data_IF_377084129250
#
_entry.id   IF_377084129250
#
_cell.length_a   1.000
_cell.length_b   1.000
_cell.length_c   1.000
_cell.angle_alpha   90.00
_cell.angle_beta   90.00
_cell.angle_gamma   90.00
#
_symmetry.space_group_name_H-M   'P 1'
#
loop_
_entity.id
_entity.type
_entity.pdbx_description
1 polymer ?
#
# COMPACT_ATOMS: atom_id res chain seq x y z
N UNK A 1 45.91 11.36 4.79
CA UNK A 1 45.03 10.22 5.59
C UNK A 1 44.14 10.05 4.88
N UNK A 2 43.79 8.64 3.59
CA UNK A 2 42.50 8.51 3.01
C UNK A 2 41.58 8.72 3.97
N UNK A 3 40.50 9.02 3.53
CA UNK A 3 39.21 9.12 4.05
C UNK A 3 38.53 7.77 4.15
N UNK A 4 38.50 6.45 4.70
CA UNK A 4 37.89 5.41 4.38
C UNK A 4 36.15 5.98 3.91
N UNK A 5 35.86 5.06 2.69
CA UNK A 5 34.85 5.53 1.96
C UNK A 5 33.18 4.89 3.15
N UNK A 6 32.75 5.80 3.85
CA UNK A 6 31.28 5.05 3.93
C UNK A 6 30.70 3.87 3.64
N UNK A 7 30.43 3.61 2.04
CA UNK A 7 30.56 2.66 1.86
C UNK A 7 31.57 1.82 1.06
N UNK A 8 31.77 0.44 1.35
CA UNK A 8 32.67 -0.42 0.54
C UNK A 8 32.70 -0.52 -1.17
N UNK A 9 31.30 -0.35 -1.19
CA UNK A 9 30.61 -0.89 -2.48
C UNK A 9 30.45 0.60 -3.54
N UNK A 10 30.51 0.65 -4.75
CA UNK A 10 29.94 1.81 -5.03
C UNK A 10 28.45 1.60 -5.32
N UNK A 11 27.96 2.70 -6.05
CA UNK A 11 26.25 2.88 -5.40
C UNK A 11 25.59 1.59 -6.77
N UNK A 12 26.25 1.21 -7.53
CA UNK A 12 25.73 0.49 -8.97
C UNK A 12 25.82 -0.95 -8.31
N UNK A 13 26.87 -1.23 -8.01
CA UNK A 13 27.83 -2.82 -7.40
C UNK A 13 26.43 -2.74 -6.01
N UNK A 14 26.50 -1.97 -5.06
CA UNK A 14 25.38 -2.21 -3.84
C UNK A 14 24.46 -2.48 -4.60
N UNK A 15 23.87 -1.17 -5.56
CA UNK A 15 22.70 -1.67 -6.05
C UNK A 15 22.25 -3.11 -6.81
N UNK A 16 23.00 -3.36 -7.68
CA UNK A 16 22.88 -4.86 -8.34
C UNK A 16 23.00 -6.33 -7.38
N UNK A 17 23.65 -5.80 -6.36
CA UNK A 17 23.73 -7.09 -5.03
C UNK A 17 22.05 -6.98 -4.34
N UNK A 18 21.52 -5.49 -3.39
CA UNK A 18 20.59 -5.82 -3.52
C UNK A 18 19.72 -5.62 -3.65
N UNK A 19 19.90 -5.92 -5.28
CA UNK A 19 18.74 -6.54 -5.97
C UNK A 19 18.31 -7.40 -6.02
N UNK A 20 19.64 -8.85 -6.50
CA UNK A 20 19.59 -9.87 -6.40
C UNK A 20 18.90 -10.83 -5.29
N UNK A 21 19.42 -9.92 -3.86
CA UNK A 21 18.89 -10.11 -2.68
C UNK A 21 17.39 -9.95 -2.83
N UNK A 22 16.77 -9.06 -3.02
CA UNK A 22 15.29 -8.72 -3.21
C UNK A 22 14.71 -9.73 -3.90
N UNK A 23 15.56 -9.96 -5.35
CA UNK A 23 14.77 -10.91 -6.26
C UNK A 23 14.81 -12.23 -5.41
N UNK A 24 15.99 -12.98 -4.87
CA UNK A 24 16.09 -14.02 -4.19
C UNK A 24 14.66 -14.14 -3.23
N UNK A 25 15.09 -12.81 -1.75
CA UNK A 25 13.72 -13.36 -1.51
C UNK A 25 12.22 -13.71 -1.68
N UNK A 26 11.77 -12.56 -3.02
CA UNK A 26 10.67 -12.36 -3.42
C UNK A 26 10.56 -13.87 -3.67
N UNK A 27 11.04 -14.44 -4.95
CA UNK A 27 11.43 -15.76 -5.32
C UNK A 27 11.32 -17.04 -4.46
N UNK A 28 11.32 -16.91 -3.26
CA UNK A 28 11.54 -18.06 -1.97
C UNK A 28 10.22 -17.78 -1.31
N UNK A 29 9.79 -16.83 -1.54
CA UNK A 29 8.42 -16.75 -0.38
C UNK A 29 7.67 -17.21 -1.88
N UNK A 30 7.41 -18.44 -1.73
CA UNK A 30 6.52 -19.10 -2.63
C UNK A 30 5.21 -18.96 -2.34
N UNK A 31 5.08 -19.66 -0.76
CA UNK A 31 3.49 -19.44 -0.35
C UNK A 31 2.89 -18.04 -0.63
N UNK A 32 3.67 -16.96 -0.49
CA UNK A 32 3.02 -15.87 -0.37
C UNK A 32 2.29 -15.89 -2.24
N UNK A 33 3.49 -16.32 -3.04
CA UNK A 33 3.07 -16.38 -4.53
C UNK A 33 1.88 -17.12 -4.92
N UNK A 34 1.71 -18.45 -4.38
CA UNK A 34 0.78 -19.34 -4.34
C UNK A 34 -0.60 -19.47 -4.20
N UNK A 35 -0.85 -17.84 -2.88
CA UNK A 35 -1.76 -18.01 -2.61
C UNK A 35 -2.24 -16.42 -3.33
N UNK A 36 -1.35 -15.76 -3.88
CA UNK A 36 -1.86 -14.75 -4.50
C UNK A 36 -1.70 -15.18 -5.87
N UNK A 37 -1.37 -15.76 -6.52
CA UNK A 37 -1.84 -16.35 -7.82
C UNK A 37 -3.62 -16.94 -8.39
N UNK A 38 -3.53 -17.61 -7.03
CA UNK A 38 -4.95 -18.37 -7.05
C UNK A 38 -5.92 -17.57 -6.38
N UNK A 39 -5.46 -16.52 -5.27
CA UNK A 39 -6.87 -15.21 -4.88
C UNK A 39 -7.05 -14.26 -6.61
N UNK A 40 -6.27 -14.14 -6.95
CA UNK A 40 -6.22 -13.17 -8.37
C UNK A 40 -7.19 -13.91 -9.73
N UNK A 41 -6.86 -15.35 -9.53
CA UNK A 41 -7.30 -16.47 -10.56
C UNK A 41 -8.58 -16.36 -9.86
N UNK A 42 -8.83 -16.30 -8.87
CA UNK A 42 -10.69 -16.88 -8.32
C UNK A 42 -11.58 -15.77 -8.02
N UNK A 43 -10.56 -14.21 -8.18
CA UNK A 43 -11.24 -13.26 -7.96
C UNK A 43 -11.65 -12.82 -9.53
N UNK A 44 -10.91 -12.82 -10.55
CA UNK A 44 -10.55 -12.77 -11.54
C UNK A 44 -12.03 -13.17 -12.73
N UNK A 45 -11.87 -14.79 -12.05
CA UNK A 45 -13.55 -15.89 -12.62
C UNK A 45 -14.83 -15.16 -12.03
N UNK A 46 -14.53 -14.53 -10.93
CA UNK A 46 -16.02 -14.51 -9.93
C UNK A 46 -16.13 -12.96 -10.61
N UNK A 47 -15.43 -11.82 -10.95
CA UNK A 47 -15.14 -10.72 -11.68
C UNK A 47 -15.96 -10.68 -13.15
N UNK A 48 -15.14 -11.21 -13.64
CA UNK A 48 -15.47 -11.79 -15.19
C UNK A 48 -16.96 -12.94 -15.00
N UNK A 49 -17.32 -13.77 -14.52
CA UNK A 49 -18.36 -14.42 -14.43
C UNK A 49 -19.82 -13.23 -13.73
N UNK A 50 -19.74 -12.31 -13.21
CA UNK A 50 -20.41 -11.58 -12.18
C UNK A 50 -21.25 -10.70 -13.65
N UNK A 51 -19.97 -10.25 -14.52
CA UNK A 51 -20.26 -9.24 -15.51
C UNK A 51 -20.18 -9.99 -16.73
N UNK A 52 -20.58 -11.21 -17.09
CA UNK A 52 -20.14 -11.62 -17.74
C UNK A 52 -21.38 -11.16 -19.52
N UNK A 53 -20.69 -11.12 -21.17
CA UNK A 53 -21.00 -10.27 -21.72
C UNK A 53 -22.00 -8.95 -21.61
N UNK A 54 -21.35 -8.21 -20.83
CA UNK A 54 -21.67 -6.72 -20.52
C UNK A 54 -22.63 -6.14 -21.53
N UNK A 55 -23.57 -5.37 -21.63
CA UNK A 55 -24.22 -4.25 -22.70
C UNK A 55 -23.27 -3.21 -22.71
N UNK A 56 -22.11 -2.71 -23.81
CA UNK A 56 -21.65 -1.17 -24.09
C UNK A 56 -22.81 -0.23 -23.40
N UNK A 57 -23.88 -0.27 -24.00
CA UNK A 57 -25.00 0.77 -23.94
C UNK A 57 -25.13 1.26 -22.49
N UNK A 58 -24.97 0.28 -21.55
CA UNK A 58 -24.99 0.32 -20.36
C UNK A 58 -23.68 0.77 -19.91
N UNK A 59 -23.78 2.26 -19.48
CA UNK A 59 -22.33 3.43 -18.77
C UNK A 59 -22.24 2.38 -17.58
N UNK A 60 -22.90 2.69 -16.81
CA UNK A 60 -22.73 2.78 -15.30
C UNK A 60 -22.65 0.88 -15.12
N UNK A 61 -23.09 0.15 -15.84
CA UNK A 61 -21.80 -1.57 -16.03
C UNK A 61 -20.72 -1.68 -16.44
N UNK A 62 -20.13 -0.49 -17.42
CA UNK A 62 -18.84 -1.16 -17.91
C UNK A 62 -18.07 -0.05 -17.56
N UNK A 63 -18.53 1.00 -16.73
CA UNK A 63 -17.36 1.74 -15.85
C UNK A 63 -17.39 1.48 -14.72
N UNK A 64 -18.16 0.62 -14.37
CA UNK A 64 -18.35 -0.20 -12.80
C UNK A 64 -17.35 -1.21 -12.89
N UNK A 65 -17.45 -1.89 -13.87
CA UNK A 65 -16.31 -2.96 -14.27
C UNK A 65 -14.72 -2.60 -14.20
N UNK A 66 -14.48 -1.74 -15.15
CA UNK A 66 -13.21 -0.73 -14.96
C UNK A 66 -12.63 -0.47 -13.73
N UNK A 67 -13.85 0.42 -12.96
CA UNK A 67 -13.51 0.79 -11.73
C UNK A 67 -13.70 -0.59 -10.67
N UNK A 68 -14.28 -1.45 -10.56
CA UNK A 68 -14.18 -2.61 -9.75
C UNK A 68 -12.73 -3.66 -9.90
N UNK A 69 -12.09 -3.43 -11.07
CA UNK A 69 -10.72 -4.06 -11.38
C UNK A 69 -9.69 -3.18 -11.01
N UNK A 70 -9.94 -2.17 -11.09
CA UNK A 70 -9.10 -0.93 -10.24
C UNK A 70 -9.06 -0.81 -8.75
N UNK A 71 -10.38 -1.01 -8.54
CA UNK A 71 -10.01 -1.01 -6.74
C UNK A 71 -9.53 -2.70 -6.24
N UNK A 72 -9.59 -3.72 -7.23
CA UNK A 72 -8.80 -4.87 -6.81
C UNK A 72 -7.66 -5.17 -6.63
N UNK A 73 -6.81 -4.18 -7.62
CA UNK A 73 -5.05 -4.26 -7.86
C UNK A 73 -5.15 -3.19 -6.82
N UNK A 74 -5.57 -2.03 -6.16
CA UNK A 74 -5.33 -1.39 -5.20
C UNK A 74 -5.62 -2.22 -3.78
N UNK A 75 -6.85 -2.79 -3.45
CA UNK A 75 -6.60 -3.99 -2.33
C UNK A 75 -5.76 -4.62 -2.27
N UNK A 76 -5.53 -5.38 -3.32
CA UNK A 76 -4.63 -6.44 -3.65
C UNK A 76 -3.24 -6.62 -3.19
N UNK A 77 -3.01 -4.92 -3.15
CA UNK A 77 -1.25 -5.01 -2.50
C UNK A 77 -0.87 -4.26 -1.10
N UNK A 78 -2.50 -4.45 -0.41
CA UNK A 78 -2.93 -4.14 1.08
C UNK A 78 -1.78 -5.15 1.96
N UNK A 79 -1.72 -6.44 1.42
CA UNK A 79 -1.02 -7.48 1.85
C UNK A 79 0.26 -7.79 1.81
N UNK A 80 0.90 -6.45 0.96
CA UNK A 80 2.31 -5.93 0.94
C UNK A 80 3.07 -5.70 2.14
N UNK A 81 2.16 -4.82 2.86
CA UNK A 81 2.12 -3.85 4.19
C UNK A 81 3.32 -4.73 5.41
N UNK A 82 2.51 -5.57 5.86
CA UNK A 82 3.41 -6.64 6.81
C UNK A 82 4.77 -6.62 6.43
N UNK A 83 5.04 -7.25 4.90
CA UNK A 83 6.43 -7.74 4.31
C UNK A 83 7.21 -6.46 4.23
N UNK A 84 6.61 -5.25 3.65
CA UNK A 84 7.20 -3.64 3.60
C UNK A 84 8.02 -3.45 5.15
N UNK A 85 7.00 -3.75 6.23
CA UNK A 85 7.47 -3.44 7.76
C UNK A 85 8.58 -4.46 8.44
N UNK A 86 8.71 -5.14 7.76
CA UNK A 86 9.64 -6.32 8.36
C UNK A 86 11.03 -6.22 7.75
N UNK A 87 10.54 -5.70 6.14
CA UNK A 87 11.94 -5.39 5.32
C UNK A 87 12.46 -4.07 6.14
N UNK A 88 12.22 -3.08 6.62
CA UNK A 88 12.39 -2.09 6.90
C UNK A 88 13.22 -2.08 8.36
N UNK A 89 12.67 -3.52 8.56
CA UNK A 89 13.69 -3.58 10.16
C UNK A 89 15.01 -3.95 10.14
N UNK A 90 14.79 -5.15 8.88
CA UNK A 90 16.48 -5.73 8.46
C UNK A 90 16.75 -4.73 7.85
N UNK A 91 16.55 -3.10 7.44
CA UNK A 91 16.58 -2.29 6.28
C UNK A 91 17.82 -1.25 7.62
N UNK A 92 16.93 -1.25 8.56
CA UNK A 92 18.11 -0.29 9.74
C UNK A 92 18.90 -1.17 10.26
N UNK A 93 18.75 -2.59 10.56
CA UNK A 93 20.27 -2.97 11.50
C UNK A 93 21.08 -3.31 9.90
N UNK A 94 20.91 -2.90 8.62
CA UNK A 94 21.82 -2.90 7.55
C UNK A 94 22.37 -1.77 7.25
N UNK A 95 21.83 -0.93 7.71
CA UNK A 95 21.94 0.48 6.86
C UNK A 95 23.01 1.05 8.36
N UNK A 96 22.60 1.06 9.43
CA UNK A 96 23.55 1.04 10.61
C UNK A 96 25.27 0.62 10.69
N UNK A 97 24.90 -0.73 9.87
CA UNK A 97 26.40 -1.74 9.36
C UNK A 97 27.29 -0.81 8.01
N UNK A 98 26.39 0.11 7.76
CA UNK A 98 26.84 0.85 6.09
C UNK A 98 27.22 -0.50 4.97
N UNK A 99 25.87 -1.43 4.73
CA UNK A 99 26.29 -2.29 3.86
C UNK A 99 25.64 -1.25 2.46
N UNK A 100 24.75 -0.67 2.86
CA UNK A 100 24.29 0.44 1.45
C UNK A 100 23.26 1.17 1.30
N UNK A 101 23.15 1.94 0.52
CA UNK A 101 22.54 3.84 0.94
C UNK A 101 21.02 3.44 0.87
N UNK A 102 20.05 4.26 1.57
CA UNK A 102 18.36 3.84 1.42
C UNK A 102 18.03 3.79 -0.20
N UNK A 103 18.65 4.41 -0.58
CA UNK A 103 18.23 4.55 -2.60
C UNK A 103 18.27 3.23 -3.13
N UNK A 104 19.29 2.95 -2.69
CA UNK A 104 19.42 1.14 -3.63
C UNK A 104 18.44 0.42 -3.15
N UNK A 105 18.36 0.26 -2.06
CA UNK A 105 17.16 -0.50 -1.17
C UNK A 105 15.82 -0.22 -2.00
N UNK A 106 15.48 1.58 -1.94
CA UNK A 106 13.72 1.49 -2.77
C UNK A 106 14.33 0.93 -4.06
N UNK A 107 14.95 1.08 -5.11
CA UNK A 107 15.28 0.71 -6.32
C UNK A 107 15.40 -0.82 -6.23
N UNK A 108 16.04 -1.70 -5.40
CA UNK A 108 15.89 -2.94 -5.01
C UNK A 108 14.58 -3.67 -4.98
N UNK A 109 13.69 -2.98 -4.25
CA UNK A 109 12.61 -3.26 -3.98
C UNK A 109 11.42 -3.01 -4.98
N UNK A 110 11.64 -1.72 -5.48
CA UNK A 110 10.97 -1.49 -6.70
C UNK A 110 11.07 -2.56 -8.23
N UNK A 111 12.15 -3.08 -8.39
CA UNK A 111 12.58 -4.03 -9.35
C UNK A 111 12.11 -5.31 -9.15
N UNK A 112 12.05 -5.83 -7.56
CA UNK A 112 11.86 -6.75 -7.60
C UNK A 112 10.12 -7.17 -7.70
N UNK A 113 9.22 -6.03 -7.58
CA UNK A 113 7.94 -5.76 -7.50
C UNK A 113 6.88 -5.96 -9.00
N UNK A 114 8.10 -5.19 -10.20
CA UNK A 114 7.59 -4.91 -11.09
C UNK A 114 7.27 -6.76 -11.73
N UNK A 115 7.79 -7.69 -11.77
CA UNK A 115 7.73 -8.83 -12.41
C UNK A 115 6.43 -9.49 -11.74
N UNK A 116 6.06 -9.18 -10.39
CA UNK A 116 5.16 -9.37 -10.11
C UNK A 116 3.76 -8.57 -10.47
N UNK A 117 3.74 -7.68 -10.49
CA UNK A 117 2.73 -6.77 -11.47
C UNK A 117 2.52 -7.11 -12.40
N UNK A 118 3.24 -7.49 -13.40
CA UNK A 118 3.21 -7.57 -14.40
C UNK A 118 2.26 -9.26 -14.51
N UNK A 119 2.55 -9.95 -13.92
CA UNK A 119 1.96 -11.39 -13.98
C UNK A 119 0.41 -11.45 -13.17
N UNK A 120 0.48 -10.21 -12.19
CA UNK A 120 -0.73 -10.29 -11.34
C UNK A 120 -1.79 -9.40 -12.98
N UNK A 121 -1.12 -8.10 -13.11
CA UNK A 121 -2.07 -7.60 -14.21
C UNK A 121 -2.26 -8.70 -15.57
N UNK A 122 -1.42 -9.49 -16.00
CA UNK A 122 -1.55 -10.49 -17.75
C UNK A 122 -2.97 -11.22 -16.71
N UNK A 123 -3.07 -12.19 -15.53
CA UNK A 123 -3.58 -13.49 -15.47
C UNK A 123 -4.96 -12.26 -15.17
N UNK A 124 -4.66 -11.11 -13.95
CA UNK A 124 -6.60 -10.83 -13.33
C UNK A 124 -7.09 -9.96 -14.96
N UNK A 125 -6.06 -9.44 -15.45
CA UNK A 125 -6.47 -8.42 -16.65
C UNK A 125 -7.29 -9.33 -17.87
N UNK A 126 -6.77 -10.26 -18.35
CA UNK A 126 -7.08 -10.88 -19.51
C UNK A 126 -8.58 -11.85 -19.16
N UNK A 127 -8.75 -12.19 -17.49
CA UNK A 127 -9.70 -12.64 -17.15
C UNK A 127 -10.82 -11.78 -17.33
N UNK A 128 -10.74 -10.85 -16.89
CA UNK A 128 -12.10 -9.73 -16.96
C UNK A 128 -12.19 -9.27 -18.09
N UNK A 129 -11.08 -8.80 -18.74
CA UNK A 129 -11.40 -7.93 -20.26
C UNK A 129 -12.45 -9.18 -20.95
N UNK A 130 -11.55 -10.04 -20.79
CA UNK A 130 -12.81 -11.21 -22.20
C UNK A 130 -14.14 -11.45 -21.81
N UNK A 131 -13.78 -12.05 -20.60
CA UNK A 131 -15.04 -12.51 -19.65
C UNK A 131 -16.10 -11.72 -19.97
N UNK A 132 -15.98 -9.95 -19.40
CA UNK A 132 -16.72 -8.98 -19.57
C UNK A 132 -17.50 -8.83 -21.24
N UNK A 133 -16.72 -8.93 -21.84
CA UNK A 133 -16.90 -8.37 -23.30
C UNK A 133 -16.44 -7.35 -24.00
N UNK A 134 -15.29 -6.57 -23.34
CA UNK A 134 -14.72 -5.20 -23.77
C UNK A 134 -14.25 -5.35 -24.70
N UNK A 135 -13.94 -4.23 -25.80
CA UNK A 135 -13.91 -3.80 -27.26
C UNK A 135 -12.73 -5.04 -27.07
N UNK A 136 -12.73 -5.66 -28.50
CA UNK A 136 -12.15 -6.88 -28.50
C UNK A 136 -10.95 -6.41 -29.87
N UNK A 137 -10.33 -5.07 -29.28
CA UNK A 137 -8.83 -4.98 -30.02
C UNK A 137 -7.70 -5.03 -29.41
N UNK A 138 -6.55 -5.78 -30.19
CA UNK A 138 -5.28 -5.89 -29.22
C UNK A 138 -4.56 -4.80 -28.82
N UNK A 139 -4.72 -3.40 -29.53
CA UNK A 139 -4.22 -2.30 -29.10
C UNK A 139 -4.84 -1.78 -27.47
N UNK A 140 -5.79 -1.74 -27.19
CA UNK A 140 -6.71 -1.41 -25.95
C UNK A 140 -7.18 -2.27 -24.94
N UNK A 141 -6.82 -3.23 -25.62
CA UNK A 141 -5.98 -4.81 -24.37
C UNK A 141 -4.84 -4.02 -23.78
N UNK A 142 -3.90 -4.15 -24.69
CA UNK A 142 -2.39 -3.80 -24.15
C UNK A 142 -2.63 -2.82 -23.09
N UNK A 143 -3.30 -1.65 -23.69
CA UNK A 143 -3.46 -0.18 -22.53
C UNK A 143 -4.22 -0.59 -21.59
N UNK A 144 -5.23 -1.31 -21.66
CA UNK A 144 -6.08 -1.96 -19.93
C UNK A 144 -4.88 -2.31 -19.33
N UNK A 145 -3.98 -3.86 -19.86
CA UNK A 145 -3.04 -4.10 -18.91
C UNK A 145 -1.54 -2.73 -18.40
N UNK A 146 -1.80 -2.62 -19.25
CA UNK A 146 -0.37 -1.22 -19.04
C UNK A 146 -0.86 -0.28 -17.39
N UNK A 147 -2.54 0.02 -17.42
CA UNK A 147 -2.91 0.80 -16.46
C UNK A 147 -3.25 -0.22 -15.76
N UNK A 148 -3.56 -1.55 -15.62
CA UNK A 148 -3.47 -2.25 -14.35
C UNK A 148 -1.98 -2.28 -13.96
N UNK A 149 -1.27 -2.59 -14.69
CA UNK A 149 0.30 -2.87 -14.02
C UNK A 149 0.61 -2.04 -13.19
N UNK A 150 0.70 -0.37 -14.13
CA UNK A 150 0.88 0.73 -13.29
C UNK A 150 0.51 0.92 -11.68
N UNK A 151 -1.07 0.68 -11.66
CA UNK A 151 -2.32 0.59 -10.54
C UNK A 151 -1.40 -0.41 -9.75
N UNK A 152 -1.09 -1.44 -9.89
CA UNK A 152 -0.41 -2.32 -9.00
C UNK A 152 0.87 -1.85 -8.42
N UNK A 153 1.89 -0.99 -9.09
CA UNK A 153 3.00 -0.09 -9.02
C UNK A 153 2.61 0.17 -7.90
N UNK A 154 1.95 1.71 -8.15
CA UNK A 154 1.49 2.64 -7.35
C UNK A 154 1.38 2.71 -6.44
N UNK A 155 0.06 1.59 -6.20
CA UNK A 155 -0.34 1.11 -4.89
C UNK A 155 0.83 0.57 -3.87
N UNK A 156 1.59 -0.28 -4.48
CA UNK A 156 2.97 -1.22 -4.09
C UNK A 156 4.06 0.04 -3.42
N UNK A 157 4.26 1.21 -4.36
CA UNK A 157 4.82 2.31 -3.82
C UNK A 157 4.47 2.88 -3.03
N UNK A 158 2.88 3.45 -2.29
CA UNK A 158 1.89 3.61 -2.08
C UNK A 158 2.16 3.40 -0.35
N UNK A 159 2.05 1.91 -0.14
CA UNK A 159 2.01 1.55 0.90
C UNK A 159 3.79 1.05 1.43
N UNK A 160 4.66 1.31 0.51
CA UNK A 160 6.03 1.19 0.69
C UNK A 160 6.31 2.26 1.73
N UNK A 161 5.85 3.38 1.03
CA UNK A 161 6.10 5.14 1.40
C UNK A 161 5.06 5.11 2.59
N UNK A 162 4.33 4.58 2.61
CA UNK A 162 3.76 4.78 4.13
C UNK A 162 4.23 3.79 5.58
N UNK A 163 4.49 2.72 5.30
CA UNK A 163 5.04 1.70 6.19
C UNK A 163 6.63 2.62 6.14
N UNK A 164 7.05 3.05 5.60
CA UNK A 164 8.44 4.48 5.59
C UNK A 164 7.85 4.94 6.85
N UNK A 165 6.69 5.61 6.69
CA UNK A 165 6.43 6.71 7.19
C UNK A 165 5.74 6.38 8.64
N UNK A 166 4.82 5.05 8.89
CA UNK A 166 4.30 5.37 9.81
C UNK A 166 5.27 4.08 11.04
N UNK A 167 5.14 4.62 12.47
CA UNK A 167 6.31 4.43 13.29
C UNK A 167 5.97 2.71 14.00
N UNK A 168 4.57 2.36 13.83
CA UNK A 168 4.35 1.41 14.29
C UNK A 168 3.56 0.82 13.07
N UNK A 169 2.84 -0.85 12.93
CA UNK A 169 2.81 -1.63 12.32
C UNK A 169 1.14 -1.58 12.31
N UNK A 170 0.92 -1.08 13.99
CA UNK A 170 -0.94 -1.36 14.71
C UNK A 170 -1.29 0.12 14.42
N UNK A 171 -0.19 1.25 13.58
CA UNK A 171 -0.79 2.70 12.78
C UNK A 171 -1.00 2.37 11.23
N UNK A 172 0.04 1.42 10.77
CA UNK A 172 0.71 1.99 9.57
C UNK A 172 -0.48 0.85 9.39
N UNK A 173 -1.15 -0.43 9.30
CA UNK A 173 -2.23 -1.39 8.84
C UNK A 173 -3.32 -0.48 8.97
N UNK A 174 -4.44 0.39 9.80
CA UNK A 174 -5.38 0.31 9.62
C UNK A 174 -5.17 2.16 8.62
N UNK A 175 -4.30 2.82 8.84
CA UNK A 175 -3.80 4.05 8.35
C UNK A 175 -3.81 3.26 6.46
N UNK A 176 -3.73 2.31 6.13
CA UNK A 176 -3.41 1.61 5.12
C UNK A 176 -4.84 1.65 4.41
N UNK A 177 -5.88 0.80 5.05
CA UNK A 177 -7.41 0.32 5.05
C UNK A 177 -7.81 1.83 4.86
N UNK A 178 -7.54 2.66 5.72
CA UNK A 178 -8.15 4.31 5.54
C UNK A 178 -8.05 5.04 4.35
N UNK A 179 -6.49 4.98 3.73
CA UNK A 179 -6.56 5.65 2.69
C UNK A 179 -6.90 4.89 1.71
N UNK A 180 -7.26 3.51 1.24
CA UNK A 180 -7.75 3.05 0.12
C UNK A 180 -9.05 3.19 0.14
N UNK A 181 -10.17 3.43 1.32
CA UNK A 181 -11.21 3.56 1.39
C UNK A 181 -11.46 5.41 0.62
N UNK A 182 -10.85 6.32 1.17
CA UNK A 182 -10.70 7.58 0.79
C UNK A 182 -10.52 7.86 -0.80
N UNK A 183 -9.53 7.10 -1.38
CA UNK A 183 -9.19 6.84 -3.00
C UNK A 183 -10.20 6.48 -3.41
N UNK A 184 -10.86 5.21 -3.13
CA UNK A 184 -11.65 4.55 -3.60
C UNK A 184 -13.06 5.94 -3.49
N UNK A 185 -13.22 6.27 -2.41
CA UNK A 185 -14.50 7.28 -2.74
C UNK A 185 -14.32 8.62 -3.55
N UNK A 186 -12.97 9.26 -3.99
CA UNK A 186 -12.81 10.19 -4.84
C UNK A 186 -12.51 9.49 -5.96
N UNK A 187 -12.14 8.31 -6.20
CA UNK A 187 -11.94 7.84 -7.40
C UNK A 187 -12.61 8.10 -8.78
N UNK A 188 -14.14 9.15 -8.89
CA UNK A 188 -14.49 9.47 -10.20
C UNK A 188 -15.74 7.99 -10.16
N UNK A 189 -15.88 7.22 -9.57
CA UNK A 189 -17.22 6.20 -10.19
C UNK A 189 -18.13 6.38 -9.03
N UNK A 190 -17.62 6.32 -7.41
CA UNK A 190 -18.56 6.23 -6.49
C UNK A 190 -18.95 7.92 -6.54
N UNK A 191 -18.01 8.66 -6.75
CA UNK A 191 -18.94 9.96 -6.71
C UNK A 191 -17.68 10.58 -8.39
N UNK A 192 -19.09 10.93 -9.07
CA UNK A 192 -19.09 11.74 -10.29
C UNK A 192 -18.45 12.66 -10.29
N UNK A 193 -17.38 13.30 -10.78
CA UNK A 193 -16.90 14.74 -11.01
C UNK A 193 -17.58 15.68 -10.90
N UNK A 194 -18.53 15.84 -11.18
CA UNK A 194 -19.87 16.70 -11.47
C UNK A 194 -20.37 16.90 -10.02
N UNK A 195 -20.74 15.87 -9.27
CA UNK A 195 -21.29 15.82 -8.08
C UNK A 195 -20.60 16.48 -7.02
N UNK A 196 -18.91 16.48 -7.36
CA UNK A 196 -18.26 16.59 -6.39
C UNK A 196 -18.30 18.31 -5.65
N UNK A 197 -18.44 18.98 -4.55
CA UNK A 197 -17.77 19.75 -4.17
C UNK A 197 -16.55 20.36 -4.26
N UNK A 198 -16.86 21.72 -5.12
CA UNK A 198 -15.70 22.46 -5.63
C UNK A 198 -14.58 22.40 -4.61
N UNK A 199 -14.89 22.43 -3.14
CA UNK A 199 -13.69 22.82 -2.39
C UNK A 199 -12.54 21.20 -2.00
N UNK A 200 -13.50 20.12 -2.26
CA UNK A 200 -12.77 18.75 -2.19
C UNK A 200 -11.99 18.08 -3.94
N UNK A 201 -12.19 18.88 -4.82
CA UNK A 201 -11.77 18.70 -6.28
C UNK A 201 -10.41 18.37 -6.45
N UNK A 202 -9.93 19.15 -5.71
CA UNK A 202 -8.61 18.72 -5.54
C UNK A 202 -8.28 17.28 -5.08
N UNK A 203 -8.49 17.00 -4.06
CA UNK A 203 -8.38 15.35 -3.65
C UNK A 203 -8.66 14.77 -5.38
N UNK A 204 -9.80 14.91 -5.89
CA UNK A 204 -9.94 14.03 -7.17
C UNK A 204 -8.61 13.71 -8.40
N UNK A 205 -7.81 15.07 -8.30
CA UNK A 205 -6.46 14.96 -8.64
C UNK A 205 -5.53 14.65 -8.39
N UNK A 206 -5.53 14.24 -6.92
CA UNK A 206 -4.32 13.58 -6.18
C UNK A 206 -4.58 11.84 -6.72
N UNK A 207 -5.80 11.39 -5.90
CA UNK A 207 -6.01 10.28 -6.13
C UNK A 207 -5.36 9.45 -7.40
N UNK A 208 -4.69 8.11 -7.34
CA UNK A 208 -4.09 7.36 -8.88
C UNK A 208 -5.90 6.78 -9.38
N UNK A 209 -6.59 6.76 -8.44
CA UNK A 209 -7.74 5.61 -9.08
C UNK A 209 -8.39 6.36 -10.09
N UNK A 210 -8.92 7.56 -10.19
CA UNK A 210 -9.33 8.95 -10.66
C UNK A 210 -8.84 9.04 -11.87
N UNK A 211 -7.04 9.01 -12.35
CA UNK A 211 -6.59 8.79 -12.92
C UNK A 211 -6.56 7.47 -14.45
N UNK A 212 -6.60 6.21 -13.13
CA UNK A 212 -6.70 5.27 -13.94
C UNK A 212 -8.12 4.80 -14.72
N UNK A 213 -8.93 5.08 -14.02
CA UNK A 213 -10.40 4.77 -14.08
C UNK A 213 -10.63 5.87 -15.50
N UNK A 214 -10.09 7.27 -15.64
CA UNK A 214 -10.57 8.00 -16.81
C UNK A 214 -9.68 7.65 -18.37
N UNK A 215 -8.27 7.29 -18.35
CA UNK A 215 -7.44 6.77 -19.11
C UNK A 215 -8.18 5.42 -19.31
N UNK A 216 -8.80 4.16 -18.85
CA UNK A 216 -9.54 2.54 -19.11
C UNK A 216 -11.14 3.30 -19.66
N UNK A 217 -11.60 3.90 -19.44
CA UNK A 217 -13.08 4.95 -19.73
C UNK A 217 -12.81 5.64 -21.23
N UNK A 218 -11.50 6.38 -21.64
CA UNK A 218 -11.15 6.70 -22.63
C UNK A 218 -11.13 5.35 -23.59
N UNK A 219 -9.73 4.68 -23.07
CA UNK A 219 -9.44 3.80 -24.07
C UNK A 219 -11.03 2.50 -24.05
N UNK A 220 -11.39 2.66 -23.60
CA UNK A 220 -12.91 1.45 -23.53
C UNK A 220 -14.28 2.49 -25.03
N UNK A 221 -14.27 3.81 -24.85
CA UNK A 221 -15.32 4.61 -25.41
C UNK A 221 -14.75 4.90 -26.61
N UNK A 222 -13.05 5.59 -26.60
CA UNK A 222 -13.30 6.38 -27.85
C UNK A 222 -12.99 4.86 -28.42
N UNK A 223 -13.02 3.79 -28.69
CA UNK A 223 -12.58 2.96 -29.43
C UNK A 223 -13.37 3.02 -30.95
N UNK A 224 -12.82 3.15 -32.44
CA UNK A 224 -13.60 2.90 -33.45
C UNK A 224 -15.07 2.22 -33.33
N UNK A 225 -15.20 1.14 -31.96
CA UNK A 225 -16.08 0.40 -32.60
C UNK A 225 -17.64 1.25 -31.80
N UNK A 226 -17.01 2.41 -31.17
CA UNK A 226 -18.41 2.98 -30.15
C UNK A 226 -18.41 4.33 -30.62
N UNK A 227 -17.01 5.01 -31.34
CA UNK A 227 -17.05 6.01 -32.34
C UNK A 227 -18.06 6.15 -33.48
N UNK A 228 -18.81 6.02 -33.35
CA UNK A 228 -20.72 5.96 -34.41
C UNK A 228 -21.16 6.54 -33.89
N UNK A 229 -22.52 7.00 -34.63
CA UNK A 229 -23.49 8.06 -35.09
C UNK A 229 -24.37 7.14 -34.24
N UNK A 230 -24.42 5.89 -35.37
CA UNK A 230 -25.84 4.80 -35.00
C UNK A 230 -25.03 3.69 -34.32
N UNK A 231 -25.61 3.25 -33.50
CA UNK A 231 -25.21 1.88 -32.96
C UNK A 231 -26.67 1.26 -32.40
N UNK A 232 -27.13 0.02 -32.70
CA UNK A 232 -28.23 -0.83 -32.27
C UNK A 232 -29.16 -0.10 -32.53
N UNK A 233 -29.72 0.66 -33.75
CA UNK A 233 -31.30 1.73 -33.97
C UNK A 233 -31.26 2.96 -33.15
N UNK A 234 -30.42 3.16 -32.43
CA UNK A 234 -30.32 4.74 -31.89
C UNK A 234 -29.19 5.56 -33.07
N UNK A 235 -29.82 6.62 -32.90
CA UNK A 235 -28.98 7.83 -33.86
C UNK A 235 -28.81 8.96 -32.63
N UNK A 236 -27.30 8.40 -31.93
CA UNK A 236 -26.57 9.54 -31.16
C UNK A 236 -26.69 10.59 -31.44
N UNK A 237 -25.91 11.03 -32.86
CA UNK A 237 -25.61 11.98 -33.51
C UNK A 237 -26.85 13.42 -33.63
N UNK A 238 -28.23 12.20 -34.36
CA UNK A 238 -29.22 13.13 -34.66
C UNK A 238 -29.88 13.76 -33.47
N UNK A 239 -29.61 13.06 -32.07
CA UNK A 239 -30.31 13.07 -30.86
C UNK A 239 -29.56 14.57 -29.98
N UNK A 240 -28.05 14.00 -29.57
CA UNK A 240 -27.36 14.66 -28.68
C UNK A 240 -25.93 15.85 -29.27
N UNK A 241 -26.25 15.42 -30.86
CA UNK A 241 -24.89 15.99 -31.56
C UNK A 241 -23.54 15.36 -30.94
N UNK A 242 -23.80 13.85 -30.94
CA UNK A 242 -21.92 13.34 -29.84
C UNK A 242 -22.49 12.18 -30.71
N UNK A 243 -21.00 11.49 -30.53
CA UNK A 243 -21.49 10.00 -30.91
C UNK A 243 -21.25 9.22 -29.78
N UNK A 244 -21.62 8.25 -29.52
CA UNK A 244 -21.80 7.29 -28.55
C UNK A 244 -21.10 7.02 -27.41
N UNK A 245 -19.60 7.22 -27.98
CA UNK A 245 -18.68 6.65 -27.23
C UNK A 245 -18.67 7.93 -26.52
N UNK A 246 -18.68 9.51 -26.69
CA UNK A 246 -18.55 10.36 -26.21
C UNK A 246 -19.69 11.22 -25.48
N UNK A 247 -20.94 10.81 -25.56
CA UNK A 247 -22.05 10.67 -25.08
C UNK A 247 -22.06 9.88 -23.54
N UNK A 248 -21.98 8.28 -23.73
CA UNK A 248 -21.65 7.63 -22.26
C UNK A 248 -20.19 8.08 -21.65
N UNK A 249 -19.27 8.77 -22.26
CA UNK A 249 -18.28 9.24 -21.51
C UNK A 249 -19.05 10.57 -20.86
N UNK A 250 -19.85 11.19 -21.41
CA UNK A 250 -20.18 12.99 -21.00
C UNK A 250 -20.94 12.30 -19.87
N UNK A 251 -21.90 11.54 -19.41
CA UNK A 251 -22.83 10.79 -18.42
C UNK A 251 -21.91 10.96 -17.36
N UNK A 252 -20.77 10.59 -17.01
CA UNK A 252 -19.95 10.33 -15.74
C UNK A 252 -18.90 11.83 -15.74
N UNK A 253 -19.09 12.59 -16.16
CA UNK A 253 -18.02 14.18 -16.69
C UNK A 253 -16.82 13.39 -16.89
N UNK A 254 -16.30 11.99 -17.46
CA UNK A 254 -15.08 12.18 -17.87
C UNK A 254 -15.11 12.49 -19.68
N UNK A 255 -13.66 13.72 -19.79
CA UNK A 255 -13.24 13.65 -20.95
C UNK A 255 -13.40 13.12 -21.63
N UNK A 256 -13.55 13.10 -23.07
CA UNK A 256 -13.10 12.59 -24.11
C UNK A 256 -12.21 12.49 -25.29
N UNK A 257 -11.30 13.46 -24.79
CA UNK A 257 -10.04 13.27 -25.21
C UNK A 257 -9.30 12.23 -25.68
N UNK A 258 -8.72 11.31 -26.54
CA UNK A 258 -7.51 10.41 -26.68
C UNK A 258 -6.36 10.69 -25.90
N UNK A 259 -6.28 11.70 -25.68
CA UNK A 259 -4.54 12.65 -25.13
C UNK A 259 -4.22 11.98 -23.24
N UNK A 260 -6.36 12.00 -23.02
CA UNK A 260 -6.11 11.73 -21.63
C UNK A 260 -5.72 10.07 -20.71
N UNK A 261 -5.43 9.20 -22.15
CA UNK A 261 -4.92 8.00 -22.01
C UNK A 261 -3.05 7.71 -21.75
N UNK A 262 -2.83 8.99 -22.48
CA UNK A 262 -1.37 8.98 -22.24
C UNK A 262 -0.81 9.61 -20.86
N UNK A 263 -1.36 11.01 -20.67
CA UNK A 263 -1.47 11.85 -19.73
C UNK A 263 -1.90 11.15 -17.94
N UNK A 264 -2.59 9.54 -18.15
CA UNK A 264 -3.06 8.72 -16.95
C UNK A 264 -1.75 8.32 -16.73
N UNK A 265 -1.08 7.54 -17.74
CA UNK A 265 -0.01 6.75 -17.91
C UNK A 265 1.01 7.33 -17.36
N UNK A 266 1.58 8.47 -17.94
CA UNK A 266 2.57 10.02 -17.30
C UNK A 266 2.15 10.03 -15.65
N UNK A 267 1.00 10.57 -15.58
CA UNK A 267 0.98 11.03 -13.92
C UNK A 267 1.12 9.51 -13.11
N UNK A 268 0.70 8.60 -13.51
CA UNK A 268 1.08 7.03 -12.89
C UNK A 268 2.56 6.85 -12.56
N UNK A 269 3.22 7.05 -13.63
CA UNK A 269 4.26 7.11 -13.72
C UNK A 269 5.32 7.64 -12.77
N UNK A 270 4.89 9.30 -13.07
CA UNK A 270 5.32 10.20 -12.11
C UNK A 270 5.25 9.99 -10.91
N UNK A 271 3.85 9.47 -10.24
CA UNK A 271 3.51 9.07 -8.86
C UNK A 271 4.18 8.37 -8.52
N UNK A 272 4.23 6.93 -8.82
CA UNK A 272 4.98 5.97 -8.48
C UNK A 272 6.66 6.06 -8.12
N UNK A 273 7.11 6.62 -9.07
CA UNK A 273 8.88 7.42 -9.05
C UNK A 273 8.88 8.55 -7.74
N UNK A 274 7.50 9.50 -7.64
CA UNK A 274 7.36 10.41 -6.66
C UNK A 274 7.15 9.83 -4.99
N UNK A 275 6.65 8.72 -4.84
CA UNK A 275 6.26 7.80 -3.52
C UNK A 275 7.44 6.86 -3.28
N UNK A 276 8.25 6.11 -4.20
CA UNK A 276 9.04 5.48 -4.25
C UNK A 276 10.35 6.27 -3.73
N UNK A 277 10.23 7.70 -4.22
CA UNK A 277 11.60 8.36 -3.78
C UNK A 277 11.27 8.86 -2.39
N UNK A 278 9.98 9.18 -2.14
CA UNK A 278 9.69 9.70 -1.02
C UNK A 278 10.06 8.56 0.18
N UNK A 279 9.25 7.23 0.16
CA UNK A 279 9.83 6.42 0.86
C UNK A 279 11.31 5.94 0.86
N UNK A 280 12.25 6.13 0.00
CA UNK A 280 13.64 6.32 0.24
C UNK A 280 14.11 7.35 1.33
N UNK A 281 13.63 8.43 1.17
CA UNK A 281 13.99 9.89 1.84
C UNK A 281 13.90 9.58 3.35
N UNK A 282 12.10 9.25 3.71
CA UNK A 282 11.55 9.07 4.53
C UNK A 282 12.46 7.63 5.67
N UNK A 283 12.82 7.14 4.71
CA UNK A 283 13.77 5.98 5.46
C UNK A 283 15.67 6.58 6.07
N UNK A 284 15.61 7.82 5.26
CA UNK A 284 16.83 8.16 5.49
C UNK A 284 17.07 8.77 6.47
N UNK A 285 16.09 9.83 6.61
CA UNK A 285 16.02 11.03 7.73
C UNK A 285 15.49 10.71 8.77
N UNK A 286 14.27 9.26 8.86
CA UNK A 286 13.31 8.68 9.93
C UNK A 286 13.70 7.36 10.16
N UNK A 287 14.27 7.46 11.18
CA UNK A 287 14.18 6.15 11.68
C UNK A 287 13.35 6.00 13.40
N UNK A 288 12.97 4.72 13.19
CA UNK A 288 12.17 4.33 14.01
C UNK A 288 12.76 3.44 14.95
N UNK A 289 14.32 3.18 15.47
CA UNK A 289 14.26 2.62 16.41
C UNK A 289 13.47 2.51 18.09
N UNK A 290 13.07 1.90 17.80
CA UNK A 290 12.49 1.57 19.22
C UNK A 290 12.61 0.44 20.07
N UNK A 291 13.27 0.41 20.70
CA UNK A 291 13.09 -1.43 21.19
C UNK A 291 11.58 -1.76 21.40
N UNK A 292 10.99 -2.77 21.02
CA UNK A 292 9.90 -3.62 20.60
C UNK A 292 9.46 -3.80 21.96
N UNK A 293 10.22 -3.67 23.54
CA UNK A 293 9.61 -4.12 24.36
C UNK A 293 10.06 -3.05 25.40
N UNK A 294 10.01 -2.15 25.33
CA UNK A 294 10.08 -0.77 26.20
C UNK A 294 9.29 0.15 25.98
N UNK A 295 7.83 -0.10 27.19
CA UNK A 295 6.64 0.60 27.64
C UNK A 295 7.24 1.63 28.09
N UNK A 296 7.18 2.88 27.40
CA UNK A 296 7.41 3.81 28.38
C UNK A 296 6.56 3.73 29.61
N UNK A 297 6.99 4.07 30.68
CA UNK A 297 6.38 4.60 31.98
C UNK A 297 5.34 5.71 31.31
N UNK A 298 4.10 6.33 31.56
CA UNK A 298 3.59 7.61 31.08
C UNK A 298 3.87 8.74 31.82
N UNK A 299 4.46 9.72 30.90
CA UNK A 299 4.82 10.66 31.70
C UNK A 299 3.50 11.96 31.90
N UNK A 300 3.52 11.97 33.23
CA UNK A 300 2.38 13.26 34.20
C UNK A 300 3.06 14.26 33.94
N UNK A 301 2.06 14.99 32.78
CA UNK A 301 2.15 16.30 32.67
C UNK A 301 1.81 16.92 33.23
N UNK A 302 1.37 17.81 34.67
CA UNK A 302 0.76 18.64 35.10
C UNK A 302 2.16 19.48 36.62
N UNK A 303 2.12 20.68 35.75
CA UNK A 303 2.30 21.60 36.41
C UNK A 303 2.68 22.25 38.19
N UNK A 304 3.92 23.16 38.23
CA UNK A 304 3.91 23.75 39.25
C UNK A 304 5.40 23.35 40.15
N UNK A 305 5.94 24.41 40.98
CA UNK A 305 7.01 24.42 41.58
C UNK A 305 6.85 23.77 43.18
N UNK A 306 8.13 23.23 43.47
CA UNK A 306 9.34 23.45 44.83
C UNK A 306 8.78 22.82 46.12
N UNK A 307 9.46 21.76 46.40
CA UNK A 307 10.31 21.20 47.88
C UNK A 307 9.87 20.10 48.31
N UNK A 308 10.68 19.31 48.78
CA UNK A 308 10.52 18.23 49.84
C UNK A 308 9.31 17.27 50.63
N UNK A 309 9.58 16.45 50.72
CA UNK A 309 8.95 15.66 52.00
C UNK A 309 7.87 16.24 52.45
N UNK A 310 6.97 14.89 52.46
CA UNK A 310 6.71 14.25 53.22
C UNK A 310 5.12 13.30 53.08
N UNK A 311 4.81 11.93 53.14
CA UNK A 311 3.57 11.23 52.52
C UNK A 311 2.40 11.84 52.66
N UNK A 312 1.64 11.73 51.73
CA UNK A 312 0.24 10.55 52.13
C UNK A 312 -0.30 9.89 50.53
N UNK A 313 -0.55 8.23 50.11
CA UNK A 313 -1.29 7.61 49.31
C UNK A 313 -1.41 7.41 48.65
N UNK A 314 -1.82 5.73 48.32
CA UNK A 314 -1.99 4.75 49.46
C UNK A 314 -2.11 3.61 48.23
N UNK A 315 -1.88 2.40 48.44
CA UNK A 315 -1.33 1.66 47.54
C UNK A 315 -2.49 0.24 47.37
N UNK A 316 -2.74 0.28 46.50
CA UNK A 316 -4.45 -0.87 46.31
C UNK A 316 -4.20 -2.02 46.31
N UNK A 317 -3.90 -3.03 47.32
CA UNK A 317 -3.57 -4.26 47.27
C UNK A 317 -4.17 -5.23 46.72
N UNK A 318 -3.85 -6.25 45.42
CA UNK A 318 -4.14 -7.23 44.97
C UNK A 318 -4.77 -8.83 46.20
N UNK A 319 -5.28 -9.62 45.83
CA UNK A 319 -6.33 -10.32 46.57
C UNK A 319 -5.72 -11.07 47.66
N UNK A 320 -5.03 -10.85 48.23
CA UNK A 320 -4.24 -11.82 49.24
C UNK A 320 -4.28 -11.06 50.72
N UNK A 321 -5.15 -9.54 50.76
CA UNK A 321 -5.61 -9.16 51.76
C UNK A 321 -7.59 -8.77 51.40
N UNK A 322 -8.00 -9.60 51.91
CA UNK A 322 -9.52 -10.17 52.44
C UNK A 322 -9.01 -10.36 53.82
N UNK A 323 -9.56 -9.57 54.88
CA UNK A 323 -9.93 -8.69 54.55
C UNK A 323 -10.90 -7.95 55.97
N UNK A 324 -12.06 -7.53 55.99
CA UNK A 324 -12.69 -7.42 57.10
C UNK A 324 -13.21 -8.34 57.74
N UNK A 325 -12.25 -8.84 58.69
CA UNK A 325 -13.41 -8.74 60.28
C UNK A 325 -14.25 -10.67 59.69
N UNK A 326 -13.66 -11.42 60.07
CA UNK A 326 -14.32 -12.11 62.08
C UNK A 326 -13.59 -13.32 62.14
N UNK A 327 -12.98 -13.71 63.46
CA UNK A 327 -12.23 -14.00 64.60
C UNK A 327 -11.12 -15.14 64.14
N UNK A 328 -10.62 -15.31 65.08
CA UNK A 328 -9.21 -16.25 65.56
C UNK A 328 -8.07 -16.40 65.10
N UNK A 329 -7.08 -16.60 66.03
CA UNK A 329 -5.75 -16.54 66.46
C UNK A 329 -5.41 -17.35 64.98
N UNK A 330 -3.40 -17.31 64.90
CA UNK A 330 -2.46 -17.79 64.04
C UNK A 330 -3.09 -18.15 62.57
N UNK A 331 -2.34 -17.05 61.57
CA UNK A 331 -1.51 -17.01 61.11
C UNK A 331 -0.35 -15.99 60.47
N UNK A 332 0.95 -16.38 60.49
CA UNK A 332 2.14 -15.98 60.40
C UNK A 332 2.67 -15.39 58.77
N UNK A 333 2.72 -14.27 58.46
CA UNK A 333 3.43 -14.20 57.08
C UNK A 333 5.00 -13.77 57.11
N UNK A 334 5.97 -14.62 56.27
CA UNK A 334 7.05 -14.34 56.22
C UNK A 334 7.32 -13.23 54.83
N UNK A 335 7.97 -12.68 55.53
CA UNK A 335 8.82 -11.26 54.03
C UNK A 335 9.91 -12.20 53.46
N UNK A 336 9.66 -11.99 52.08
CA UNK A 336 10.35 -12.91 51.39
C UNK A 336 10.67 -11.48 50.59
N UNK A 337 12.49 -11.18 50.07
CA UNK A 337 12.96 -10.11 49.70
C UNK A 337 12.90 -10.50 48.30
N UNK A 338 11.97 -9.27 47.18
CA UNK A 338 12.08 -9.36 46.27
C UNK A 338 13.23 -8.33 45.76
N UNK A 339 13.79 -10.04 45.15
CA UNK A 339 15.11 -9.55 44.23
C UNK A 339 15.39 -8.64 42.70
N UNK A 340 15.78 -6.83 42.96
CA UNK A 340 15.37 -6.44 42.10
C UNK A 340 15.88 -6.93 40.63
N UNK A 341 15.40 -7.36 39.61
CA UNK A 341 16.21 -7.64 38.11
C UNK A 341 16.77 -6.17 37.50
N UNK A 342 18.02 -5.94 38.22
CA UNK A 342 18.81 -4.71 37.35
C UNK A 342 19.33 -6.10 36.23
N UNK A 343 18.83 -5.89 34.94
CA UNK A 343 19.29 -6.37 34.26
C UNK A 343 20.52 -5.26 33.46
N UNK A 344 21.99 -5.54 34.13
CA UNK A 344 22.85 -5.23 32.85
C UNK A 344 22.93 -5.74 31.56
N UNK A 345 23.18 -4.93 30.69
CA UNK A 345 22.93 -6.02 29.46
C UNK A 345 24.83 -6.31 29.19
N UNK A 346 24.87 -7.60 29.53
CA UNK A 346 25.90 -7.99 28.97
C UNK A 346 25.98 -8.42 27.51
N UNK A 347 27.21 -7.49 26.76
CA UNK A 347 27.71 -7.72 24.93
C UNK A 347 28.49 -9.19 25.53
N UNK A 348 28.32 -10.28 24.77
CA UNK A 348 29.05 -11.56 24.72
C UNK A 348 29.70 -11.36 23.15
N UNK A 349 30.74 -10.95 23.24
CA UNK A 349 31.86 -11.23 22.42
C UNK A 349 32.55 -12.82 22.46
N UNK A 350 32.47 -13.50 21.40
CA UNK A 350 33.16 -14.67 21.05
C UNK A 350 34.49 -14.37 20.74
N UNK A 351 35.50 -15.07 21.33
CA UNK A 351 37.14 -15.00 20.48
C UNK A 351 37.61 -16.47 20.42
N UNK A 352 37.72 -17.14 19.54
CA UNK A 352 37.94 -18.12 19.20
C UNK A 352 37.05 -19.11 19.01
N UNK A 353 36.19 -18.98 18.18
CA UNK A 353 35.32 -20.34 17.96
C UNK A 353 36.11 -21.53 17.39
N UNK A 354 36.34 -22.62 17.37
CA UNK A 354 36.98 -24.01 16.85
C UNK A 354 35.40 -24.63 16.81
N UNK A 355 35.42 -24.91 15.60
CA UNK A 355 34.30 -26.00 15.05
C UNK A 355 34.51 -26.94 14.86
N UNK A 356 34.58 -27.87 15.64
CA UNK A 356 35.39 -29.55 15.27
C UNK A 356 34.54 -29.93 14.36
#
# INVERSE_FOLDING_TARGET
>A
MKLMPEFRQSFWESTRTVTARQWKLTKRNTSFIYVRALMVIVMGLIYGSTFYQTDPKDAQMTIGILFQATIFMSLGQTAQVPTFYEARDIFYKQRSANFYRSASFAIANSLALIPQAIGESIVFGSLVYWMAGLVPHAGHFIIFLIIMMLMNLVYAAWFFCLTAICPSFNIAKPMSTFTIVIFNLFGGFVMAKNVMPDWLIWVYYLVPDSWSLRALCVNQYRSKTFDVCVYDDVDYCSQYNLTMGEYLLQQYAVPSNHDWVWTGVIYMVGLYVFLMATGAFVLEYKRYDGPANVSLKPKDDNRGEATKETSDYVLATTPKNSGTSSGSMHDVALDVPRREKLFTPVTIAFQDLHYF
#
